data_IF_205481702796
#
_entry.id   IF_205481702796
#
_cell.length_a   1.000
_cell.length_b   1.000
_cell.length_c   1.000
_cell.angle_alpha   90.00
_cell.angle_beta   90.00
_cell.angle_gamma   90.00
#
_symmetry.space_group_name_H-M   'P 1'
#
loop_
_entity.id
_entity.type
_entity.pdbx_description
1 polymer ?
#
# COMPACT_ATOMS: atom_id res chain seq x y z
N UNK A 1 16.51 -8.49 26.45
CA UNK A 1 14.63 -8.19 26.02
C UNK A 1 14.52 -6.82 25.63
N UNK A 2 15.16 -6.34 25.20
CA UNK A 2 14.76 -4.25 24.29
C UNK A 2 14.69 -4.42 23.01
N UNK A 3 15.89 -5.45 22.63
CA UNK A 3 15.57 -5.70 21.21
C UNK A 3 14.65 -6.68 20.37
N UNK A 4 14.58 -7.53 21.26
CA UNK A 4 13.04 -8.29 20.85
C UNK A 4 11.60 -7.71 20.66
N UNK A 5 11.90 -6.50 21.41
CA UNK A 5 9.86 -5.71 21.35
C UNK A 5 10.81 -5.02 19.58
N UNK A 6 11.83 -4.10 19.86
CA UNK A 6 12.02 -3.30 17.96
C UNK A 6 11.92 -4.53 17.12
N UNK A 7 12.17 -5.29 17.22
CA UNK A 7 11.96 -6.18 15.85
C UNK A 7 10.22 -6.88 15.72
N UNK A 8 9.76 -6.65 16.55
CA UNK A 8 8.00 -7.09 16.62
C UNK A 8 7.54 -5.77 15.97
N UNK A 9 7.81 -4.65 16.38
CA UNK A 9 7.12 -3.07 16.04
C UNK A 9 7.85 -2.69 13.85
N UNK A 10 9.17 -3.86 13.83
CA UNK A 10 9.39 -3.45 12.46
C UNK A 10 8.34 -4.49 11.42
N UNK A 11 8.18 -5.35 11.51
CA UNK A 11 7.07 -6.20 10.97
C UNK A 11 5.41 -5.29 10.78
N UNK A 12 5.08 -4.66 11.28
CA UNK A 12 3.91 -3.94 11.27
C UNK A 12 3.90 -2.52 10.73
N UNK A 13 5.09 -2.20 10.77
CA UNK A 13 5.37 -1.05 9.74
C UNK A 13 5.38 -0.57 8.18
N UNK A 14 5.68 -2.39 7.88
CA UNK A 14 5.90 -2.32 6.09
C UNK A 14 4.31 -2.15 5.25
N UNK A 15 3.55 -1.45 5.95
CA UNK A 15 2.11 -1.18 5.44
C UNK A 15 2.87 -0.34 3.80
N UNK A 16 2.80 -1.09 2.78
CA UNK A 16 2.66 -0.62 1.59
C UNK A 16 3.60 0.94 0.90
N UNK A 17 4.83 0.33 1.01
CA UNK A 17 5.77 1.72 -0.02
C UNK A 17 5.09 1.41 -1.68
N UNK A 18 3.73 1.95 -1.84
CA UNK A 18 3.56 2.27 -3.45
C UNK A 18 3.91 2.96 -3.80
N UNK A 19 5.88 3.92 -3.93
CA UNK A 19 5.91 4.56 -5.22
C UNK A 19 6.38 4.25 -5.99
N UNK A 20 5.61 3.84 -6.87
CA UNK A 20 5.90 2.95 -8.64
C UNK A 20 6.19 4.37 -9.57
N UNK A 21 7.60 4.69 -9.55
CA UNK A 21 7.52 5.31 -10.39
C UNK A 21 8.29 4.62 -11.76
N UNK A 22 7.43 4.34 -12.34
CA UNK A 22 6.90 3.32 -13.39
C UNK A 22 5.80 3.68 -14.45
N UNK A 23 5.04 4.47 -14.76
CA UNK A 23 4.40 4.44 -15.27
C UNK A 23 2.76 3.70 -14.94
N UNK A 24 2.86 2.50 -14.16
CA UNK A 24 1.85 1.77 -14.01
C UNK A 24 1.45 2.44 -12.69
N UNK A 25 -0.44 2.39 -12.96
CA UNK A 25 -0.85 3.33 -12.05
C UNK A 25 -2.02 1.61 -12.19
N UNK A 26 -2.40 1.68 -10.22
CA UNK A 26 -3.17 1.08 -10.09
C UNK A 26 -4.55 1.96 -9.90
N UNK A 27 -5.64 1.62 -9.77
CA UNK A 27 -6.93 2.47 -9.78
C UNK A 27 -8.00 1.88 -9.72
N UNK A 28 -8.90 1.95 -8.50
CA UNK A 28 -10.29 1.04 -8.47
C UNK A 28 -11.04 0.97 -9.19
N UNK A 29 -12.07 0.08 -9.94
CA UNK A 29 -13.00 0.11 -10.74
C UNK A 29 -14.41 1.22 -9.77
N UNK A 30 -14.73 1.60 -10.97
CA UNK A 30 -15.68 3.06 -10.85
C UNK A 30 -14.91 4.44 -10.62
N UNK A 31 -13.73 4.51 -10.50
CA UNK A 31 -13.00 5.17 -10.16
C UNK A 31 -12.47 6.31 -11.66
N UNK A 32 -11.94 7.25 -11.50
CA UNK A 32 -11.16 8.12 -12.77
C UNK A 32 -10.03 7.59 -12.52
N UNK A 33 -8.79 7.93 -13.72
CA UNK A 33 -8.00 7.92 -13.84
C UNK A 33 -7.32 9.58 -14.58
N UNK A 34 -6.31 9.72 -14.36
CA UNK A 34 -5.91 10.73 -15.19
C UNK A 34 -3.88 10.81 -15.64
N UNK A 35 -4.29 10.49 -17.17
CA UNK A 35 -2.38 9.68 -17.39
C UNK A 35 -2.00 11.30 -17.78
N UNK A 36 -1.42 11.65 -16.99
CA UNK A 36 -0.39 12.84 -16.25
C UNK A 36 0.44 13.42 -17.81
N UNK A 37 0.56 14.14 -18.07
CA UNK A 37 1.62 14.38 -18.95
C UNK A 37 2.44 15.79 -18.85
N UNK A 38 3.66 16.03 -18.92
CA UNK A 38 3.99 17.63 -18.59
C UNK A 38 3.68 18.64 -19.73
N UNK A 39 2.90 19.57 -19.64
CA UNK A 39 2.94 20.63 -20.64
C UNK A 39 4.65 20.87 -21.44
N UNK A 40 5.39 20.89 -20.86
CA UNK A 40 6.77 20.78 -21.76
C UNK A 40 7.22 20.07 -23.02
N UNK A 41 6.34 18.79 -22.50
CA UNK A 41 6.65 17.30 -23.36
C UNK A 41 5.99 17.25 -24.79
N UNK A 42 4.96 18.59 -24.68
CA UNK A 42 4.16 18.77 -25.97
C UNK A 42 4.39 20.19 -26.52
N UNK A 43 5.57 20.83 -25.87
CA UNK A 43 5.97 21.81 -26.61
C UNK A 43 6.30 21.59 -27.91
N UNK A 44 5.81 22.65 -28.97
CA UNK A 44 5.63 22.19 -30.79
C UNK A 44 5.48 20.69 -31.24
N UNK A 45 4.40 20.44 -30.57
CA UNK A 45 3.96 19.57 -31.19
C UNK A 45 2.38 19.67 -32.19
N UNK A 46 2.33 18.70 -33.00
CA UNK A 46 1.37 19.17 -34.30
C UNK A 46 0.24 18.55 -33.91
N UNK A 47 0.37 17.36 -33.72
CA UNK A 47 -1.10 16.63 -32.84
C UNK A 47 -0.70 15.82 -31.99
N UNK A 48 -1.53 15.56 -31.13
CA UNK A 48 -1.43 14.22 -30.04
C UNK A 48 -2.24 12.97 -30.59
N UNK A 49 -1.84 11.79 -30.31
CA UNK A 49 -2.50 10.48 -30.91
C UNK A 49 -2.26 9.64 -29.47
N UNK A 50 -4.18 9.21 -28.62
CA UNK A 50 -3.57 8.41 -27.69
C UNK A 50 -4.55 6.73 -28.13
N UNK A 51 -3.53 5.82 -27.90
CA UNK A 51 -4.10 4.61 -28.31
C UNK A 51 -3.80 3.70 -26.87
N UNK A 52 -5.07 2.98 -27.20
CA UNK A 52 -5.46 1.86 -26.55
C UNK A 52 -4.45 0.04 -26.73
N UNK A 53 -3.92 -0.30 -26.35
CA UNK A 53 -3.49 -1.40 -27.00
C UNK A 53 -3.58 -1.44 -28.33
N UNK A 54 -2.85 -0.50 -28.94
CA UNK A 54 -2.53 -0.28 -30.62
C UNK A 54 -3.88 0.22 -31.51
N UNK A 55 -4.75 0.52 -30.60
CA UNK A 55 -6.41 1.46 -31.10
C UNK A 55 -6.09 2.76 -30.81
N UNK A 56 -6.28 3.21 -31.65
CA UNK A 56 -6.30 4.78 -31.86
C UNK A 56 -7.97 5.39 -30.75
N UNK A 57 -8.10 5.87 -29.71
CA UNK A 57 -9.30 6.34 -28.35
C UNK A 57 -9.23 7.74 -28.88
N UNK A 58 -8.29 8.31 -28.95
CA UNK A 58 -8.55 9.91 -28.95
C UNK A 58 -7.74 10.61 -29.91
N UNK A 59 -7.55 11.84 -30.66
CA UNK A 59 -6.93 12.80 -31.53
C UNK A 59 -7.23 13.87 -31.18
N UNK A 60 -6.11 14.76 -30.93
CA UNK A 60 -6.09 16.55 -31.03
C UNK A 60 -5.23 16.83 -31.97
N UNK A 61 -5.59 18.29 -32.75
CA UNK A 61 -4.75 18.76 -33.74
C UNK A 61 -4.16 19.88 -33.45
N UNK A 62 -3.62 20.27 -32.45
CA UNK A 62 -2.82 21.00 -31.43
C UNK A 62 -2.50 22.85 -32.35
N UNK A 63 -2.24 22.29 -33.21
CA UNK A 63 -2.47 23.97 -34.78
C UNK A 63 -3.63 24.01 -35.12
N UNK A 64 -4.98 23.37 -35.14
CA UNK A 64 -6.32 24.27 -35.24
C UNK A 64 -6.54 24.54 -33.60
N UNK A 65 -6.19 25.75 -33.69
CA UNK A 65 -6.51 26.94 -31.96
C UNK A 65 -7.92 26.09 -31.59
N UNK A 66 -8.88 26.28 -32.39
CA UNK A 66 -10.38 26.04 -31.71
C UNK A 66 -10.88 24.38 -32.45
N UNK A 67 -10.14 23.34 -32.94
CA UNK A 67 -10.58 21.92 -33.11
C UNK A 67 -10.66 21.34 -31.67
N UNK A 68 -11.78 20.97 -31.53
CA UNK A 68 -12.42 20.08 -30.21
C UNK A 68 -11.42 18.45 -30.73
N UNK A 69 -11.04 17.98 -28.82
CA UNK A 69 -10.67 16.36 -29.55
C UNK A 69 -11.58 15.51 -30.31
N UNK A 70 -10.92 15.08 -31.07
CA UNK A 70 -11.94 13.57 -31.88
C UNK A 70 -11.54 12.18 -30.99
N UNK A 71 -12.98 11.87 -30.74
CA UNK A 71 -13.05 10.62 -30.14
C UNK A 71 -13.21 9.37 -31.19
N UNK A 72 -12.81 8.58 -31.58
CA UNK A 72 -13.19 7.17 -32.36
C UNK A 72 -13.94 6.28 -31.87
N UNK A 73 -15.00 6.33 -32.60
CA UNK A 73 -16.72 5.38 -32.36
C UNK A 73 -15.87 4.10 -31.24
N UNK A 74 -14.72 3.68 -30.24
CA UNK A 74 -14.66 2.95 -29.50
C UNK A 74 -15.50 2.63 -28.41
N UNK A 75 -16.52 1.64 -28.61
CA UNK A 75 -17.70 1.41 -27.92
C UNK A 75 -17.77 1.10 -26.43
N UNK A 76 -16.18 0.87 -26.20
CA UNK A 76 -15.84 0.49 -24.79
C UNK A 76 -15.49 2.02 -23.76
N UNK A 77 -15.01 3.08 -24.90
CA UNK A 77 -14.39 4.68 -24.37
C UNK A 77 -15.60 5.42 -24.21
N UNK A 78 -16.76 4.96 -24.99
CA UNK A 78 -18.05 5.29 -25.37
C UNK A 78 -18.36 6.84 -23.80
N UNK A 79 -18.34 7.90 -23.69
CA UNK A 79 -18.85 9.04 -23.16
C UNK A 79 -17.76 8.86 -22.01
N UNK A 80 -16.55 8.41 -22.27
CA UNK A 80 -15.44 8.00 -20.67
C UNK A 80 -13.90 8.85 -20.66
N UNK A 81 -13.81 9.55 -22.00
CA UNK A 81 -12.84 10.25 -22.44
C UNK A 81 -12.89 11.49 -22.52
N UNK A 82 -12.07 12.42 -21.68
CA UNK A 82 -12.02 13.39 -21.72
C UNK A 82 -10.08 13.43 -22.07
N UNK A 83 -9.52 14.46 -23.29
CA UNK A 83 -8.55 14.87 -23.36
C UNK A 83 -8.27 16.43 -23.26
N UNK A 84 -7.51 17.04 -21.98
CA UNK A 84 -7.20 18.32 -21.79
C UNK A 84 -6.12 18.96 -23.22
N UNK A 85 -6.69 20.06 -23.80
CA UNK A 85 -5.53 20.29 -24.72
C UNK A 85 -4.29 21.15 -23.97
N UNK A 86 -4.46 21.95 -22.86
CA UNK A 86 -3.16 22.58 -22.55
C UNK A 86 -2.15 21.70 -21.99
N UNK A 87 -2.33 20.55 -21.52
CA UNK A 87 -1.52 19.79 -21.23
C UNK A 87 -1.28 18.46 -22.21
N UNK A 88 -2.82 17.88 -23.12
CA UNK A 88 -2.19 16.72 -23.44
C UNK A 88 -2.74 15.35 -22.91
N UNK A 89 -2.97 15.72 -21.15
CA UNK A 89 -3.59 14.22 -20.31
C UNK A 89 -4.88 14.38 -20.98
N UNK A 90 -5.29 12.48 -20.86
CA UNK A 90 -6.33 11.84 -20.95
C UNK A 90 -6.61 11.80 -19.52
N UNK A 91 -7.73 11.65 -19.38
CA UNK A 91 -8.75 11.14 -18.58
C UNK A 91 -9.89 10.14 -18.81
N UNK A 92 -10.09 9.23 -18.41
CA UNK A 92 -10.45 8.52 -18.14
C UNK A 92 -11.55 8.14 -16.87
N UNK A 93 -13.01 8.53 -17.53
CA UNK A 93 -13.84 8.00 -16.48
C UNK A 93 -14.94 6.94 -16.01
N UNK A 94 -14.82 6.56 -15.03
CA UNK A 94 -15.95 5.39 -14.66
C UNK A 94 -15.38 4.22 -15.23
N UNK A 95 -13.64 4.21 -14.78
CA UNK A 95 -13.19 3.10 -15.42
C UNK A 95 -13.39 1.27 -15.06
N UNK A 96 -13.46 0.17 -15.61
CA UNK A 96 -13.58 -1.19 -15.38
C UNK A 96 -12.68 -1.87 -15.50
N UNK A 97 -12.76 -3.82 -15.06
CA UNK A 97 -11.50 -4.14 -15.42
C UNK A 97 -11.47 -4.48 -17.02
N UNK A 98 -12.03 -4.04 -17.94
CA UNK A 98 -12.11 -3.90 -19.62
C UNK A 98 -11.33 -2.95 -20.24
N UNK A 99 -10.89 -1.83 -18.99
CA UNK A 99 -10.31 -0.50 -19.46
C UNK A 99 -8.54 -0.77 -18.87
N UNK A 100 -8.46 -2.17 -18.42
CA UNK A 100 -6.91 -2.60 -17.83
C UNK A 100 -6.43 -2.71 -19.39
N UNK A 101 -4.96 -1.95 -19.15
CA UNK A 101 -3.70 -2.00 -20.51
C UNK A 101 -3.09 -1.30 -20.59
N UNK A 102 -2.45 -1.22 -22.08
CA UNK A 102 -1.31 -0.02 -22.25
C UNK A 102 -1.75 0.68 -23.09
N UNK A 103 -1.57 2.41 -22.49
CA UNK A 103 -2.00 3.31 -23.01
C UNK A 103 -0.43 3.93 -23.45
N UNK A 104 -1.22 4.34 -24.95
CA UNK A 104 0.47 5.09 -25.62
C UNK A 104 0.02 6.46 -25.97
N UNK A 105 0.78 7.66 -26.01
CA UNK A 105 0.64 8.45 -26.34
C UNK A 105 1.78 8.88 -27.52
N UNK A 106 1.47 9.16 -28.96
CA UNK A 106 1.79 9.39 -29.68
C UNK A 106 1.97 11.08 -30.00
N UNK A 107 3.03 12.15 -29.87
CA UNK A 107 3.43 13.00 -30.12
C UNK A 107 3.89 13.48 -31.52
N UNK A 108 2.94 13.86 -32.03
CA UNK A 108 3.49 14.41 -33.30
C UNK A 108 4.05 15.56 -33.80
N UNK A 109 5.39 15.25 -34.36
CA UNK A 109 6.40 16.62 -34.33
C UNK A 109 7.15 16.11 -35.54
N UNK A 110 8.52 16.76 -35.73
CA UNK A 110 9.33 16.41 -36.75
C UNK A 110 10.00 15.12 -36.24
N UNK A 111 10.40 15.16 -35.10
CA UNK A 111 10.81 13.57 -35.04
C UNK A 111 9.39 12.77 -33.61
N UNK A 112 8.49 12.34 -34.29
CA UNK A 112 7.60 12.10 -33.32
C UNK A 112 8.09 10.94 -31.84
N UNK A 113 7.59 11.34 -31.11
CA UNK A 113 8.12 11.09 -29.14
C UNK A 113 6.76 10.17 -28.72
N UNK A 114 7.30 9.05 -28.08
CA UNK A 114 6.27 8.02 -27.00
C UNK A 114 6.24 7.98 -26.00
N UNK A 115 5.06 8.28 -25.02
CA UNK A 115 5.13 7.58 -23.97
C UNK A 115 3.94 6.87 -23.48
N UNK A 116 4.20 6.16 -22.98
CA UNK A 116 3.47 4.67 -22.36
C UNK A 116 3.04 4.28 -20.33
N UNK A 117 2.00 4.58 -20.68
CA UNK A 117 1.14 4.32 -19.30
C UNK A 117 0.77 2.75 -19.31
N UNK A 118 1.08 2.33 -17.93
CA UNK A 118 0.05 0.89 -17.63
C UNK A 118 -1.08 1.24 -16.82
N UNK A 119 -2.14 0.67 -17.13
CA UNK A 119 -3.47 0.93 -16.13
C UNK A 119 -3.82 -0.40 -16.04
N UNK A 120 -4.04 -0.83 -14.38
CA UNK A 120 -4.06 -1.74 -13.80
C UNK A 120 -6.04 -1.44 -13.23
N UNK A 121 -6.67 -1.86 -13.22
CA UNK A 121 -7.96 -1.72 -12.52
C UNK A 121 -8.62 -2.81 -11.19
N UNK A 122 -8.12 -2.37 -10.03
CA UNK A 122 -8.20 -3.46 -8.85
C UNK A 122 -10.09 -3.63 -9.01
N UNK A 123 -10.79 -4.39 -8.75
CA UNK A 123 -11.95 -4.72 -9.03
C UNK A 123 -12.17 -4.28 -6.99
N UNK A 124 -13.54 -3.81 -6.96
CA UNK A 124 -13.91 -3.30 -5.50
C UNK A 124 -14.51 -4.71 -5.23
N UNK A 125 -13.89 -5.70 -4.89
CA UNK A 125 -14.41 -6.38 -3.73
C UNK A 125 -14.51 -5.79 -2.34
N UNK A 126 -15.61 -5.76 -2.55
CA UNK A 126 -15.86 -5.00 -1.11
C UNK A 126 -16.07 -6.57 -0.45
N UNK A 127 -14.98 -6.11 1.27
CA UNK A 127 -14.40 -7.27 1.30
C UNK A 127 -15.42 -8.05 2.42
N UNK A 128 -15.76 -9.49 1.46
CA UNK A 128 -17.17 -10.02 1.97
C UNK A 128 -16.52 -10.41 3.55
N UNK A 129 -16.48 -9.56 4.26
CA UNK A 129 -16.82 -9.81 5.88
C UNK A 129 -15.31 -10.31 6.27
N UNK A 130 -14.52 -9.26 5.68
CA UNK A 130 -12.82 -9.27 6.33
C UNK A 130 -12.85 -9.61 7.76
N UNK A 131 -12.58 -10.71 8.32
CA UNK A 131 -13.09 -11.30 9.34
C UNK A 131 -12.42 -11.10 10.44
N UNK A 132 -13.10 -10.99 11.24
CA UNK A 132 -12.17 -10.47 13.03
C UNK A 132 -11.30 -11.58 13.04
N UNK A 133 -11.15 -12.24 12.39
CA UNK A 133 -9.49 -12.88 12.42
C UNK A 133 -7.87 -12.69 12.16
N UNK A 134 -8.53 -11.47 11.57
CA UNK A 134 -7.25 -10.73 10.93
C UNK A 134 -6.74 -9.60 11.78
N UNK A 135 -7.40 -9.35 12.99
CA UNK A 135 -7.18 -8.48 13.81
C UNK A 135 -7.05 -9.55 15.32
N UNK A 136 -8.10 -10.31 15.45
CA UNK A 136 -8.07 -11.41 16.53
C UNK A 136 -7.18 -11.90 16.71
N UNK A 137 -6.59 -12.62 15.42
CA UNK A 137 -5.08 -13.43 15.85
C UNK A 137 -4.14 -13.48 16.48
N UNK A 138 -3.81 -11.93 16.28
CA UNK A 138 -2.74 -11.70 16.57
C UNK A 138 -2.57 -10.76 18.33
N UNK A 139 -4.07 -10.33 18.04
CA UNK A 139 -4.03 -9.96 19.74
C UNK A 139 -4.37 -11.05 20.76
N UNK A 140 -4.88 -12.10 20.53
CA UNK A 140 -5.28 -13.30 21.22
C UNK A 140 -3.68 -13.89 21.09
N UNK A 141 -2.63 -14.30 20.49
CA UNK A 141 -1.11 -14.59 20.70
C UNK A 141 -0.93 -13.40 21.59
N UNK A 142 -1.12 -12.09 21.03
CA UNK A 142 -0.38 -11.65 22.19
C UNK A 142 -0.65 -11.47 23.61
N UNK A 143 -1.99 -11.39 23.63
CA UNK A 143 -2.46 -11.92 25.74
C UNK A 143 -2.02 -12.99 25.85
N UNK A 144 -1.74 -14.39 24.85
CA UNK A 144 -1.41 -16.21 25.35
C UNK A 144 0.40 -15.69 26.00
N UNK A 145 0.64 -14.51 25.19
CA UNK A 145 2.02 -14.51 25.56
C UNK A 145 2.45 -14.01 26.64
N UNK A 146 1.43 -12.69 26.74
CA UNK A 146 1.41 -12.06 28.16
C UNK A 146 0.99 -12.50 29.49
N UNK A 147 0.41 -13.45 29.01
CA UNK A 147 -0.41 -14.37 30.60
C UNK A 147 0.81 -15.48 30.57
N UNK A 148 2.12 -15.85 29.71
CA UNK A 148 2.75 -16.70 30.25
C UNK A 148 4.11 -16.01 30.84
N UNK A 149 4.00 -14.69 30.53
CA UNK A 149 4.81 -14.47 31.01
C UNK A 149 4.96 -14.22 32.44
N UNK A 150 3.27 -13.66 32.20
CA UNK A 150 2.90 -13.36 33.72
C UNK A 150 3.12 -14.82 34.97
N UNK A 151 2.70 -15.92 34.38
CA UNK A 151 2.67 -16.83 35.30
C UNK A 151 4.01 -17.56 35.44
N UNK A 152 5.20 -16.89 34.57
CA UNK A 152 6.45 -17.55 34.54
C UNK A 152 7.07 -16.35 36.32
N UNK A 153 6.44 -15.11 35.59
CA UNK A 153 7.12 -14.00 36.55
C UNK A 153 6.51 -14.25 38.06
N UNK A 154 5.66 -15.13 38.54
CA UNK A 154 4.64 -15.28 39.24
C UNK A 154 5.79 -16.41 39.89
N UNK A 155 5.76 -17.26 39.49
CA UNK A 155 6.99 -18.99 39.50
C UNK A 155 8.45 -18.14 40.14
N UNK A 156 8.45 -17.20 39.50
CA UNK A 156 9.78 -16.72 39.49
C UNK A 156 10.11 -16.12 40.77
N UNK A 157 9.16 -14.89 41.25
CA UNK A 157 8.60 -15.04 42.28
C UNK A 157 8.46 -15.42 43.52
N UNK A 158 8.01 -16.33 43.73
CA UNK A 158 7.55 -17.82 44.48
C UNK A 158 8.92 -18.19 44.70
N UNK A 159 9.75 -18.69 43.88
CA UNK A 159 11.24 -19.21 43.74
C UNK A 159 11.92 -18.18 44.74
N UNK A 160 11.54 -16.86 44.39
CA UNK A 160 12.92 -16.29 44.79
C UNK A 160 12.64 -16.11 46.55
N UNK A 161 11.38 -15.73 46.50
CA UNK A 161 10.80 -15.70 48.32
C UNK A 161 11.04 -17.20 49.11
N UNK A 162 10.98 -18.05 48.35
CA UNK A 162 11.39 -19.69 49.01
C UNK A 162 13.02 -19.18 49.25
N UNK A 163 13.79 -19.21 48.37
CA UNK A 163 15.29 -19.04 48.67
C UNK A 163 15.42 -18.14 49.79
N UNK A 164 14.77 -16.72 49.89
CA UNK A 164 15.30 -15.77 51.04
C UNK A 164 14.76 -16.67 52.44
N UNK A 165 13.33 -17.53 52.04
CA UNK A 165 13.21 -17.95 53.28
C UNK A 165 14.00 -19.19 54.09
N UNK A 166 14.37 -19.89 52.74
CA UNK A 166 15.59 -20.87 53.03
C UNK A 166 16.92 -20.47 53.97
N UNK A 167 17.28 -19.08 53.43
CA UNK A 167 18.60 -18.61 54.17
C UNK A 167 18.43 -18.05 55.44
N UNK A 168 16.82 -17.29 55.59
CA UNK A 168 16.57 -17.16 56.83
C UNK A 168 16.39 -17.78 58.07
N UNK A 169 15.84 -18.95 57.39
CA UNK A 169 16.02 -20.28 58.46
C UNK A 169 17.18 -20.82 58.88
N UNK A 170 17.75 -20.64 58.00
CA UNK A 170 19.28 -21.42 58.19
C UNK A 170 20.40 -20.45 59.53
N UNK A 171 19.81 -19.42 59.33
CA UNK A 171 20.47 -17.99 59.88
C UNK A 171 20.04 -18.43 61.13
N UNK A 172 18.41 -18.53 61.38
CA UNK A 172 18.09 -18.24 62.90
C UNK A 172 18.30 -20.21 63.31
N UNK A 173 19.04 -21.14 62.72
CA UNK A 173 19.30 -22.38 63.01
C UNK A 173 20.68 -22.25 63.72
N UNK A 174 21.12 -21.38 63.07
CA UNK A 174 22.72 -21.34 63.49
C UNK A 174 22.78 -20.90 64.73
N UNK A 175 21.93 -19.22 64.91
CA UNK A 175 21.88 -18.54 66.07
C UNK A 175 21.47 -19.58 67.05
N UNK A 176 20.40 -20.01 67.13
CA UNK A 176 20.01 -21.24 68.32
C UNK A 176 21.43 -22.42 68.84
N UNK A 177 22.33 -22.62 68.09
CA UNK A 177 23.22 -23.52 68.62
C UNK A 177 24.11 -22.83 68.87
N UNK A 178 24.20 -21.41 69.04
CA UNK A 178 26.08 -20.93 69.82
C UNK A 178 25.25 -20.75 71.03
N UNK A 179 23.53 -20.58 71.68
CA UNK A 179 23.18 -20.17 73.00
C UNK A 179 23.51 -21.13 73.75
N UNK A 180 24.33 -21.04 74.98
CA UNK A 180 24.46 -22.29 76.00
C UNK A 180 23.07 -22.31 76.74
N UNK A 181 23.13 -23.95 76.87
CA UNK A 181 21.83 -24.56 77.79
C UNK A 181 22.50 -23.99 79.34
N UNK A 182 21.54 -23.08 79.54
CA UNK A 182 21.49 -22.54 80.58
C UNK A 182 20.65 -23.05 81.81
#
# INVERSE_FOLDING_TARGET
MKNLLILFCSLLLSGVFGETDDGNMSVKEGDSVTLKIKPQDINRAEDLRWRFNDTIIAKIDLEGKDKPPVYPDEKRFRDRLKLERENGSLTITHITSEHSGVYQLEIRRSQSTYKTFRVSVIAITEPSQMSHWMITGPVLAVAVVLLLVGVLYVIYKRYKKRDEMLEYGKKVKKKKMRLPYI
#
